data_IF_277797012934
#
_entry.id   IF_277797012934
#
_cell.length_a   1.000
_cell.length_b   1.000
_cell.length_c   1.000
_cell.angle_alpha   90.00
_cell.angle_beta   90.00
_cell.angle_gamma   90.00
#
_symmetry.space_group_name_H-M   'P 1'
#
loop_
_entity.id
_entity.type
_entity.pdbx_description
1 polymer ?
#
# COMPACT_ATOMS: atom_id res chain seq x y z
N UNK A 1 -11.71 1.28 -9.87
CA UNK A 1 -11.35 0.67 -8.77
C UNK A 1 -11.66 1.23 -6.80
N UNK A 2 -11.76 0.86 -5.99
CA UNK A 2 -11.57 1.91 -5.35
C UNK A 2 -10.75 1.85 -4.09
N UNK A 3 -9.76 2.60 -3.49
CA UNK A 3 -8.54 2.58 -2.53
C UNK A 3 -9.11 3.16 -1.55
N UNK A 4 -8.58 2.57 -0.34
CA UNK A 4 -8.60 2.16 0.85
C UNK A 4 -7.47 2.74 1.62
N UNK A 5 -6.96 3.74 2.23
CA UNK A 5 -5.69 3.71 3.32
C UNK A 5 -6.05 3.58 4.43
N UNK A 6 -5.45 2.96 5.16
CA UNK A 6 -5.17 3.05 6.87
C UNK A 6 -3.94 2.82 7.36
N UNK A 7 -4.14 3.87 8.31
CA UNK A 7 -2.96 4.43 9.16
C UNK A 7 -2.78 3.55 10.75
N UNK A 8 -1.77 2.90 10.91
CA UNK A 8 -2.30 2.16 12.23
C UNK A 8 -0.84 2.97 13.15
N UNK A 9 -1.54 3.34 14.42
CA UNK A 9 -0.40 4.38 15.26
C UNK A 9 -0.30 5.58 15.01
N UNK A 10 -0.39 5.90 13.41
CA UNK A 10 -0.35 7.31 13.31
C UNK A 10 -1.29 8.07 11.95
N UNK A 11 -0.98 9.47 12.11
CA UNK A 11 -1.88 9.94 11.08
C UNK A 11 -0.73 10.13 9.92
N UNK A 12 -1.41 9.30 8.49
CA UNK A 12 -1.09 9.85 7.15
C UNK A 12 -0.86 11.09 6.99
N UNK A 13 0.28 12.32 5.98
CA UNK A 13 0.16 13.28 5.97
C UNK A 13 -1.05 13.08 4.39
N UNK A 14 -2.02 14.37 3.99
CA UNK A 14 -2.22 14.47 2.92
C UNK A 14 -1.28 14.09 1.36
N UNK A 15 0.30 14.63 1.74
CA UNK A 15 0.93 14.17 0.72
C UNK A 15 1.28 12.87 0.50
N UNK A 16 1.35 12.10 1.62
CA UNK A 16 1.82 10.29 1.40
C UNK A 16 0.24 9.97 0.96
N UNK A 17 -0.79 10.29 1.82
CA UNK A 17 -1.84 9.69 0.98
C UNK A 17 -1.71 10.11 -0.37
N UNK A 18 -1.66 10.80 -0.92
CA UNK A 18 -1.56 11.28 -2.41
C UNK A 18 -0.79 10.80 -3.34
N UNK A 19 0.46 10.31 -2.85
CA UNK A 19 1.51 9.37 -3.45
C UNK A 19 1.16 8.01 -3.50
N UNK A 20 0.30 7.45 -2.20
CA UNK A 20 0.00 6.39 -2.27
C UNK A 20 -1.46 6.09 -3.59
N UNK A 21 -1.82 6.81 -3.66
CA UNK A 21 -3.16 6.74 -4.44
C UNK A 21 -2.76 6.65 -5.87
N UNK A 22 -1.52 7.61 -6.01
CA UNK A 22 -1.34 7.92 -7.42
C UNK A 22 -0.07 6.54 -7.82
N UNK A 23 0.14 5.72 -6.77
CA UNK A 23 1.17 4.20 -7.04
C UNK A 23 -0.16 3.44 -7.12
N UNK A 24 -0.97 3.30 -6.64
CA UNK A 24 -2.13 1.72 -6.46
C UNK A 24 -2.82 2.60 -7.86
N UNK A 25 -3.26 3.08 -8.14
CA UNK A 25 -4.12 3.59 -9.05
C UNK A 25 -3.54 3.25 -10.86
N UNK A 26 -2.21 3.32 -10.85
CA UNK A 26 -1.53 2.47 -12.07
C UNK A 26 -1.55 0.88 -11.78
N UNK A 27 -1.73 0.63 -10.80
CA UNK A 27 -2.54 -1.15 -11.10
C UNK A 27 -3.13 -1.27 -11.85
N UNK A 28 -4.39 -0.47 -11.31
CA UNK A 28 -5.51 -0.59 -12.37
C UNK A 28 -5.64 -0.22 -13.34
N UNK A 29 -4.53 0.57 -14.19
CA UNK A 29 -4.08 0.59 -15.54
C UNK A 29 -3.69 -0.70 -16.04
N UNK A 30 -3.05 -1.46 -15.42
CA UNK A 30 -2.52 -2.90 -15.82
C UNK A 30 -3.23 -4.33 -15.63
N UNK A 31 -4.67 -4.17 -14.98
CA UNK A 31 -5.30 -4.73 -14.83
C UNK A 31 -6.84 -4.11 -14.30
N UNK A 32 -7.45 -4.41 -15.05
CA UNK A 32 -8.60 -3.70 -15.30
C UNK A 32 -9.69 -4.31 -14.26
N UNK A 33 -9.39 -5.43 -14.13
CA UNK A 33 -10.69 -6.36 -13.55
C UNK A 33 -10.31 -6.23 -12.04
N UNK A 34 -9.36 -5.11 -11.16
CA UNK A 34 -9.15 -4.81 -9.53
C UNK A 34 -9.92 -4.20 -9.59
N UNK A 35 -11.06 -4.77 -8.52
CA UNK A 35 -12.15 -4.03 -7.79
C UNK A 35 -12.11 -2.59 -6.85
N UNK A 36 -10.65 -3.62 -6.04
CA UNK A 36 -10.67 -2.40 -4.32
C UNK A 36 -9.42 -2.87 -4.55
N UNK A 37 -8.43 -2.20 -3.53
CA UNK A 37 -7.13 -2.06 -3.43
C UNK A 37 -7.30 -1.46 -1.94
N UNK A 38 -6.65 -2.10 -1.18
CA UNK A 38 -6.63 -1.89 0.44
C UNK A 38 -5.17 -1.70 1.19
N UNK A 39 -4.90 -0.35 1.97
CA UNK A 39 -3.29 -0.01 1.56
C UNK A 39 -3.56 0.09 3.20
N UNK A 40 -2.47 -0.69 3.64
CA UNK A 40 -2.73 -0.60 5.53
C UNK A 40 -0.47 -0.25 5.56
N UNK A 41 -0.92 0.82 7.00
CA UNK A 41 0.25 1.58 7.27
C UNK A 41 0.86 1.13 8.31
N UNK A 42 1.81 1.38 8.93
CA UNK A 42 2.35 0.64 9.65
C UNK A 42 3.68 0.94 10.33
N UNK A 43 3.91 1.12 11.48
CA UNK A 43 5.34 1.33 12.11
C UNK A 43 5.61 0.17 12.98
N UNK A 44 6.63 -0.83 12.53
CA UNK A 44 6.95 -1.80 12.98
C UNK A 44 8.12 -1.61 13.91
N UNK A 45 8.57 -2.25 15.09
CA UNK A 45 9.82 -1.75 15.59
C UNK A 45 10.69 -0.15 15.39
N UNK A 46 9.64 0.69 16.19
CA UNK A 46 10.37 1.69 15.78
C UNK A 46 11.64 2.21 16.44
N UNK A 47 12.39 1.46 17.09
CA UNK A 47 13.77 1.76 17.23
C UNK A 47 14.63 1.12 16.47
N UNK A 48 13.95 0.44 15.19
CA UNK A 48 15.43 0.21 14.24
C UNK A 48 14.82 0.88 13.01
N UNK A 49 16.09 0.44 12.11
CA UNK A 49 15.82 1.05 10.76
C UNK A 49 14.92 -0.01 10.02
N UNK A 50 14.27 0.65 8.73
CA UNK A 50 13.59 -0.36 7.57
C UNK A 50 11.97 -0.53 8.78
N UNK A 51 11.80 0.47 9.61
CA UNK A 51 10.53 0.04 10.43
C UNK A 51 8.99 0.58 9.90
N UNK A 52 8.68 1.15 8.27
CA UNK A 52 7.82 1.14 7.53
C UNK A 52 7.02 0.60 6.92
N UNK A 53 5.94 -1.01 7.37
CA UNK A 53 5.39 -1.00 6.66
C UNK A 53 4.06 -0.90 6.03
N UNK A 54 4.33 -1.11 4.62
CA UNK A 54 3.28 -0.77 4.17
C UNK A 54 2.40 -2.72 3.64
N UNK A 55 1.64 -2.69 3.57
CA UNK A 55 0.62 -3.86 3.04
C UNK A 55 -0.32 -3.28 2.30
N UNK A 56 -0.82 -3.93 0.70
CA UNK A 56 -1.15 -3.68 -0.14
C UNK A 56 -2.12 -5.09 -0.45
N UNK A 57 -3.47 -5.21 -0.26
CA UNK A 57 -4.36 -6.00 -0.52
C UNK A 57 -5.19 -5.30 -1.66
N UNK A 58 -5.43 -6.44 -2.81
CA UNK A 58 -6.00 -6.21 -3.66
C UNK A 58 -7.27 -7.04 -4.17
N UNK A 59 -8.32 -7.31 -4.36
CA UNK A 59 -9.80 -7.63 -4.47
C UNK A 59 -9.75 -7.86 -6.03
N UNK A 60 -9.91 -9.18 -6.66
CA UNK A 60 -10.05 -9.63 -7.66
C UNK A 60 -10.86 -10.50 -8.20
N UNK A 61 -12.15 -10.28 -8.72
CA UNK A 61 -13.33 -10.94 -8.56
C UNK A 61 -13.63 -12.30 -9.07
N UNK A 62 -12.52 -12.63 -9.77
CA UNK A 62 -12.13 -14.20 -10.33
C UNK A 62 -10.88 -15.10 -9.96
N UNK A 63 -10.59 -14.12 -8.98
CA UNK A 63 -8.84 -14.86 -8.33
C UNK A 63 -9.17 -14.54 -6.94
N UNK A 64 -8.20 -15.44 -6.35
CA UNK A 64 -7.47 -15.37 -5.23
C UNK A 64 -7.11 -13.82 -4.93
N UNK A 65 -7.78 -13.24 -3.52
CA UNK A 65 -7.02 -11.71 -3.41
C UNK A 65 -5.19 -11.65 -3.39
N UNK A 66 -5.01 -10.59 -3.99
CA UNK A 66 -3.23 -10.44 -3.98
C UNK A 66 -2.94 -9.54 -2.95
N UNK A 67 -1.74 -9.92 -2.06
CA UNK A 67 -1.56 -9.41 -0.85
C UNK A 67 -0.04 -9.20 -1.17
N UNK A 68 0.66 -7.90 -0.68
CA UNK A 68 1.77 -7.48 -1.10
C UNK A 68 2.16 -6.95 0.65
N UNK A 69 3.44 -7.61 1.00
CA UNK A 69 3.99 -6.39 2.58
C UNK A 69 4.93 -6.48 2.03
N UNK A 70 5.52 -4.86 2.56
CA UNK A 70 7.29 -4.62 2.37
C UNK A 70 7.20 -4.14 3.74
N UNK A 71 8.56 -3.64 3.90
CA UNK A 71 9.28 -2.78 5.42
C UNK A 71 10.40 -2.18 4.28
N UNK A 72 10.38 -0.71 4.85
CA UNK A 72 11.28 -0.07 4.28
C UNK A 72 11.19 1.03 5.56
N UNK A 73 12.58 2.37 5.16
CA UNK A 73 13.25 3.28 5.67
C UNK A 73 11.94 4.34 6.18
N UNK A 74 11.11 4.15 4.68
CA UNK A 74 10.11 5.11 4.69
C UNK A 74 8.61 4.38 3.88
N UNK A 75 7.55 5.39 3.96
CA UNK A 75 6.56 4.45 3.41
C UNK A 75 6.45 4.59 2.04
N UNK A 76 7.21 5.67 1.26
CA UNK A 76 7.03 6.15 -0.23
C UNK A 76 7.57 5.21 -0.50
N UNK A 77 8.86 4.54 0.15
CA UNK A 77 9.82 3.01 -0.96
C UNK A 77 8.61 1.91 -0.25
N UNK A 78 8.35 1.55 1.48
CA UNK A 78 7.77 0.33 0.95
C UNK A 78 6.40 -0.18 0.31
N UNK A 79 5.79 1.40 0.03
CA UNK A 79 4.48 1.68 -1.13
C UNK A 79 5.17 1.15 -1.95
N UNK A 80 6.32 1.45 -2.69
CA UNK A 80 6.69 1.53 -3.55
C UNK A 80 7.38 0.09 -4.42
N UNK A 81 8.40 -0.36 -3.53
CA UNK A 81 8.55 -1.98 -3.31
C UNK A 81 7.08 -3.04 -3.34
N UNK A 82 6.19 -2.44 -2.70
CA UNK A 82 5.24 -3.46 -2.95
C UNK A 82 4.42 -3.76 -3.70
N UNK A 83 4.32 -2.24 -4.59
CA UNK A 83 3.80 -2.01 -5.75
C UNK A 83 4.32 -2.86 -6.84
N UNK A 84 5.76 -2.89 -6.91
CA UNK A 84 6.49 -3.71 -8.04
C UNK A 84 6.27 -4.94 -7.44
N UNK A 85 5.84 -5.57 -6.45
CA UNK A 85 6.05 -6.76 -6.01
C UNK A 85 5.33 -8.20 -6.94
#
# INVERSE_FOLDING_TARGET
MKISIQSIHFDASAQLESFIQKKVAKLGQYCDDIMSAEVVLKVVKPETAQNKEASIKLLVPKSDDIFSSKVADTFEEAVDVAVDA
#
